data_IF_829177867949
#
_entry.id   IF_829177867949
#
_cell.length_a   1.000
_cell.length_b   1.000
_cell.length_c   1.000
_cell.angle_alpha   90.00
_cell.angle_beta   90.00
_cell.angle_gamma   90.00
#
_symmetry.space_group_name_H-M   'P 1'
#
loop_
_entity.id
_entity.type
_entity.pdbx_description
1 polymer ?
#
# COMPACT_ATOMS: atom_id res chain seq x y z
N UNK A 1 3.41 62.30 21.32
CA UNK A 1 4.19 61.13 21.02
C UNK A 1 4.67 60.57 21.82
N UNK A 2 4.93 59.34 21.94
CA UNK A 2 4.94 58.38 20.98
C UNK A 2 3.37 56.93 20.53
N UNK A 3 3.11 57.09 19.61
CA UNK A 3 2.07 56.15 19.19
C UNK A 3 3.28 55.17 18.65
N UNK A 4 2.82 53.45 19.25
CA UNK A 4 3.64 52.30 19.36
C UNK A 4 2.71 51.88 17.74
N UNK A 5 3.38 51.66 16.89
CA UNK A 5 3.15 51.10 15.84
C UNK A 5 2.95 49.71 16.08
N UNK A 6 1.33 48.88 16.22
CA UNK A 6 1.03 47.65 16.22
C UNK A 6 1.94 46.67 14.67
N UNK A 7 2.53 45.71 15.45
CA UNK A 7 3.67 45.41 14.68
C UNK A 7 2.36 44.26 13.55
N UNK A 8 2.58 44.55 13.04
CA UNK A 8 1.08 43.77 11.67
C UNK A 8 2.37 43.75 10.39
N UNK A 9 3.45 43.11 10.62
CA UNK A 9 4.61 42.87 9.79
C UNK A 9 4.36 40.97 9.48
N UNK A 10 3.78 40.52 10.77
CA UNK A 10 3.88 38.99 10.54
C UNK A 10 2.61 38.16 9.99
N UNK A 11 1.89 38.87 9.31
CA UNK A 11 0.43 37.82 8.92
C UNK A 11 1.03 37.39 7.20
N UNK A 12 1.75 37.87 7.03
CA UNK A 12 2.02 37.72 5.16
C UNK A 12 2.88 37.04 4.95
N UNK A 13 3.64 36.31 5.65
CA UNK A 13 4.20 34.98 5.42
C UNK A 13 4.09 33.72 5.84
N UNK A 14 3.16 33.50 5.96
CA UNK A 14 2.52 32.44 6.74
C UNK A 14 2.00 31.75 5.44
N UNK A 15 1.03 32.18 4.49
CA UNK A 15 -0.46 32.21 3.95
C UNK A 15 0.13 30.69 2.75
N UNK A 16 1.12 30.49 2.37
CA UNK A 16 1.33 29.62 1.29
C UNK A 16 1.86 27.95 1.77
N UNK A 17 2.40 28.12 2.93
CA UNK A 17 2.94 26.21 3.08
C UNK A 17 2.00 25.48 3.79
N UNK A 18 0.58 26.39 4.62
CA UNK A 18 -0.12 25.64 5.58
C UNK A 18 -1.11 24.83 4.30
N UNK A 19 -1.70 25.88 3.45
CA UNK A 19 -2.26 25.66 1.95
C UNK A 19 -1.75 23.85 1.59
N UNK A 20 -0.27 24.43 1.14
CA UNK A 20 0.19 23.66 0.81
C UNK A 20 0.02 22.04 1.38
N UNK A 21 0.81 22.22 2.26
CA UNK A 21 0.84 20.89 3.38
C UNK A 21 -0.80 20.65 3.66
N UNK A 22 -2.20 20.91 3.38
CA UNK A 22 -3.41 20.60 3.62
C UNK A 22 -3.65 20.01 2.46
N UNK A 23 -3.28 20.63 1.09
CA UNK A 23 -3.18 19.60 -0.35
C UNK A 23 -2.60 18.65 -0.31
N UNK A 24 -1.81 18.24 -0.04
CA UNK A 24 -0.75 17.05 0.07
C UNK A 24 -0.99 16.30 0.93
N UNK A 25 -1.59 16.73 2.01
CA UNK A 25 -2.09 15.50 2.85
C UNK A 25 -3.57 14.99 2.68
N UNK A 26 -4.26 15.89 2.38
CA UNK A 26 -5.92 15.91 2.35
C UNK A 26 -6.22 14.85 0.49
N UNK A 27 -4.72 15.21 -0.34
CA UNK A 27 -4.70 14.37 -1.67
C UNK A 27 -3.95 12.71 -1.46
N UNK A 28 -3.07 12.65 0.19
CA UNK A 28 -2.39 11.72 0.49
C UNK A 28 -3.50 10.72 0.97
N UNK A 29 -4.54 11.46 1.64
CA UNK A 29 -5.22 10.61 2.18
C UNK A 29 -6.67 10.37 1.33
N UNK A 30 -6.54 10.78 0.41
CA UNK A 30 -7.79 10.05 -0.89
C UNK A 30 -7.25 8.83 -1.32
N UNK A 31 -5.79 9.20 -1.56
CA UNK A 31 -5.18 8.17 -2.24
C UNK A 31 -4.90 6.94 -1.86
N UNK A 32 -5.23 7.11 -0.29
CA UNK A 32 -4.78 5.83 0.88
C UNK A 32 -6.10 5.00 0.71
N UNK A 33 -7.16 5.65 0.68
CA UNK A 33 -8.41 5.29 0.64
C UNK A 33 -8.72 4.51 -0.40
N UNK A 34 -8.44 5.08 -1.34
CA UNK A 34 -8.89 4.08 -3.05
C UNK A 34 -8.37 2.93 -2.89
N UNK A 35 -6.61 2.66 -3.04
CA UNK A 35 -5.69 1.70 -2.71
C UNK A 35 -6.57 0.95 -1.73
N UNK A 36 -6.93 0.94 -0.30
CA UNK A 36 -7.48 0.21 0.41
C UNK A 36 -8.60 -0.76 -0.09
N UNK A 37 -9.37 0.24 -0.95
CA UNK A 37 -10.28 -0.73 -1.43
C UNK A 37 -10.05 -1.29 -2.78
N UNK A 38 -9.07 -0.88 -3.46
CA UNK A 38 -8.54 -1.68 -4.59
C UNK A 38 -7.80 -2.86 -4.61
N UNK A 39 -6.92 -2.95 -2.70
CA UNK A 39 -6.47 -3.99 -2.63
C UNK A 39 -8.25 -4.69 -1.76
N UNK A 40 -8.91 -4.29 -1.33
CA UNK A 40 -9.74 -5.52 -0.60
C UNK A 40 -10.71 -5.86 -2.12
N UNK A 41 -10.39 -5.38 -2.58
CA UNK A 41 -11.55 -5.74 -4.28
C UNK A 41 -10.68 -6.49 -4.67
N UNK A 42 -9.34 -6.62 -4.93
CA UNK A 42 -8.32 -7.34 -5.49
C UNK A 42 -8.26 -8.65 -4.56
N UNK A 43 -8.21 -8.73 -3.39
CA UNK A 43 -8.74 -9.95 -2.68
C UNK A 43 -9.71 -10.44 -2.90
N UNK A 44 -10.96 -10.07 -2.87
CA UNK A 44 -12.17 -10.63 -3.16
C UNK A 44 -12.24 -11.46 -4.40
N UNK A 45 -11.48 -10.29 -5.50
CA UNK A 45 -11.61 -11.25 -7.15
C UNK A 45 -10.47 -12.51 -7.05
N UNK A 46 -9.06 -12.63 -6.36
CA UNK A 46 -8.87 -13.89 -6.66
C UNK A 46 -9.16 -14.85 -5.93
N UNK A 47 -10.21 -14.28 -4.51
CA UNK A 47 -11.08 -16.08 -4.02
C UNK A 47 -11.66 -16.34 -4.86
N UNK A 48 -12.77 -15.20 -5.60
CA UNK A 48 -13.73 -15.90 -6.60
C UNK A 48 -13.00 -16.35 -7.71
N UNK A 49 -11.57 -16.07 -8.23
CA UNK A 49 -11.15 -16.72 -9.09
C UNK A 49 -11.39 -16.04 -10.40
N UNK A 50 -12.07 -14.19 -10.50
CA UNK A 50 -12.86 -13.65 -11.42
C UNK A 50 -10.87 -12.95 -12.01
N UNK A 51 -10.52 -13.43 -12.80
CA UNK A 51 -9.22 -13.03 -13.79
C UNK A 51 -10.13 -11.91 -14.79
N UNK A 52 -10.86 -11.78 -15.50
CA UNK A 52 -11.29 -10.55 -16.29
C UNK A 52 -11.10 -9.27 -14.91
N UNK A 53 -12.08 -9.24 -13.62
CA UNK A 53 -11.88 -8.30 -12.82
C UNK A 53 -10.62 -8.02 -11.72
N UNK A 54 -9.73 -9.01 -11.84
CA UNK A 54 -8.22 -8.71 -11.78
C UNK A 54 -7.50 -7.90 -12.09
N UNK A 55 -7.47 -7.77 -13.98
CA UNK A 55 -6.69 -6.97 -14.93
C UNK A 55 -7.26 -5.64 -14.73
N UNK A 56 -8.73 -5.65 -14.90
CA UNK A 56 -9.09 -4.08 -14.51
C UNK A 56 -8.70 -3.31 -13.03
N UNK A 57 -8.76 -4.07 -11.86
CA UNK A 57 -8.31 -3.83 -10.62
C UNK A 57 -6.80 -3.43 -11.00
N UNK A 58 -5.94 -4.85 -11.88
CA UNK A 58 -4.23 -4.27 -12.06
C UNK A 58 -3.90 -2.79 -12.43
N UNK A 59 -4.88 -2.36 -13.58
CA UNK A 59 -4.60 -1.20 -13.93
C UNK A 59 -5.25 0.39 -12.88
N UNK A 60 -5.99 -0.06 -12.24
CA UNK A 60 -6.42 1.08 -11.36
C UNK A 60 -5.04 1.02 -10.03
N UNK A 61 -5.12 -0.23 -9.84
CA UNK A 61 -3.95 0.02 -8.89
C UNK A 61 -2.62 0.32 -9.57
N UNK A 62 -1.55 0.28 -10.45
CA UNK A 62 -0.79 1.30 -11.09
C UNK A 62 -1.12 2.71 -11.45
N UNK A 63 -2.46 2.86 -11.43
CA UNK A 63 -2.54 4.28 -11.55
C UNK A 63 -2.35 4.93 -10.02
N UNK A 64 -2.97 4.36 -9.06
CA UNK A 64 -3.10 4.78 -7.74
C UNK A 64 -1.48 5.13 -7.17
N UNK A 65 -0.60 3.82 -7.79
CA UNK A 65 1.07 3.81 -7.60
C UNK A 65 1.34 5.73 -8.14
N UNK A 66 1.17 5.39 -9.40
CA UNK A 66 1.81 6.95 -10.24
C UNK A 66 0.92 7.86 -9.06
N UNK A 67 0.02 8.19 -8.88
CA UNK A 67 -0.52 9.23 -7.81
C UNK A 67 0.48 9.43 -6.28
N UNK A 68 0.73 8.32 -6.20
CA UNK A 68 1.42 8.71 -4.70
C UNK A 68 3.15 8.39 -5.07
N UNK A 69 3.65 8.28 -6.31
CA UNK A 69 4.86 8.74 -6.60
C UNK A 69 4.86 10.23 -6.86
N UNK A 70 4.06 10.78 -7.60
CA UNK A 70 3.82 12.45 -7.70
C UNK A 70 3.66 13.09 -6.31
N UNK A 71 2.78 12.09 -5.46
CA UNK A 71 2.45 13.38 -3.90
C UNK A 71 3.75 12.74 -2.94
N UNK A 72 4.30 11.75 -3.47
CA UNK A 72 5.87 11.90 -2.78
C UNK A 72 6.52 12.86 -2.86
N UNK A 73 6.75 13.66 -4.96
CA UNK A 73 7.74 14.12 -5.26
C UNK A 73 7.32 15.90 -4.91
N UNK A 74 5.66 15.78 -4.46
CA UNK A 74 5.19 17.07 -4.18
C UNK A 74 5.72 17.30 -2.86
N UNK A 75 5.75 16.46 -1.87
CA UNK A 75 5.98 16.42 -0.70
C UNK A 75 7.85 16.66 -0.36
N UNK A 76 8.66 16.48 -1.24
CA UNK A 76 9.83 16.33 -1.23
C UNK A 76 9.86 17.92 -1.53
N UNK A 77 9.31 18.74 -2.69
CA UNK A 77 9.48 19.91 -3.03
C UNK A 77 9.20 21.00 -1.90
N UNK A 78 7.66 20.69 -1.48
CA UNK A 78 7.45 21.41 -0.32
C UNK A 78 8.48 21.71 0.84
N UNK A 79 8.51 19.92 0.97
CA UNK A 79 9.92 20.15 2.56
C UNK A 79 10.93 20.98 1.95
N UNK A 80 11.78 21.21 0.53
CA UNK A 80 12.80 21.57 0.34
C UNK A 80 12.32 23.22 0.06
N UNK A 81 11.38 23.71 -0.39
CA UNK A 81 11.03 24.81 -0.14
C UNK A 81 10.83 25.01 1.37
N UNK A 82 10.10 24.85 2.46
CA UNK A 82 10.09 24.88 3.29
C UNK A 82 11.56 24.92 4.33
N UNK A 83 12.23 24.32 4.12
CA UNK A 83 13.61 23.88 4.52
C UNK A 83 14.76 26.01 3.95
N UNK A 84 14.50 25.81 2.69
CA UNK A 84 14.80 27.42 2.30
C UNK A 84 14.38 28.71 3.15
N UNK A 85 13.46 28.54 3.70
CA UNK A 85 12.50 29.56 4.36
C UNK A 85 13.14 29.00 6.24
N UNK A 86 13.77 28.50 6.48
CA UNK A 86 13.97 28.15 7.68
C UNK A 86 13.50 27.84 8.22
N UNK A 87 12.31 26.52 7.70
CA UNK A 87 11.07 25.71 8.66
C UNK A 87 11.73 24.43 8.67
N UNK A 88 11.14 23.76 9.47
CA UNK A 88 11.32 22.44 10.40
C UNK A 88 11.32 21.59 8.42
N UNK A 89 11.94 20.95 8.08
CA UNK A 89 12.24 20.20 6.84
C UNK A 89 12.41 18.41 6.81
N UNK A 90 11.97 18.44 8.18
CA UNK A 90 12.54 16.96 8.47
C UNK A 90 10.93 15.67 8.08
N UNK A 91 9.67 16.84 8.44
CA UNK A 91 8.98 15.68 7.92
C UNK A 91 7.66 16.38 7.59
N UNK A 92 6.39 16.07 7.32
CA UNK A 92 5.24 16.91 6.94
C UNK A 92 4.32 17.10 8.29
N UNK A 93 4.61 16.37 9.44
CA UNK A 93 4.48 16.32 10.37
C UNK A 93 4.63 17.44 11.43
N UNK A 94 6.41 17.37 11.02
CA UNK A 94 6.98 18.78 11.38
C UNK A 94 6.29 20.05 11.37
N UNK A 95 6.36 20.55 9.98
CA UNK A 95 5.66 21.53 9.30
C UNK A 95 4.00 21.54 9.71
N UNK A 96 3.48 20.49 9.61
CA UNK A 96 1.99 20.73 10.07
C UNK A 96 2.10 20.80 11.81
N UNK A 97 2.59 20.81 12.77
CA UNK A 97 3.12 20.95 13.60
C UNK A 97 4.01 22.72 13.94
N UNK A 98 3.90 23.12 13.19
CA UNK A 98 4.06 24.82 13.27
C UNK A 98 2.78 25.84 12.74
N UNK A 99 1.56 25.07 12.52
CA UNK A 99 0.75 25.55 12.13
C UNK A 99 -0.06 25.93 13.56
N UNK A 100 -0.63 27.14 13.73
CA UNK A 100 -1.40 27.28 14.89
C UNK A 100 -2.70 27.17 14.75
N UNK A 101 -3.39 27.43 15.58
CA UNK A 101 -4.74 27.42 15.94
C UNK A 101 -5.61 25.83 14.94
N UNK A 102 -7.25 26.34 14.96
CA UNK A 102 -7.81 24.78 14.58
C UNK A 102 -7.50 24.61 12.91
N UNK A 103 -6.98 24.83 12.28
CA UNK A 103 -6.38 24.55 10.72
C UNK A 103 -5.04 23.66 11.50
N UNK A 104 -4.47 23.89 12.30
CA UNK A 104 -2.90 23.33 12.80
C UNK A 104 -3.60 21.90 13.78
N UNK A 105 -4.31 21.82 14.42
CA UNK A 105 -4.54 20.55 14.85
C UNK A 105 -5.23 19.58 13.91
N UNK A 106 -5.97 20.27 12.91
CA UNK A 106 -6.82 19.31 11.88
C UNK A 106 -5.34 18.60 11.02
N UNK A 107 -4.17 19.50 10.54
CA UNK A 107 -3.21 19.07 9.57
C UNK A 107 -2.95 17.96 10.57
N UNK A 108 -2.28 18.00 11.87
CA UNK A 108 -1.82 16.84 12.86
C UNK A 108 -2.67 15.72 12.94
N UNK A 109 -4.12 15.98 13.38
CA UNK A 109 -5.00 14.56 12.55
C UNK A 109 -4.79 13.69 11.56
N UNK A 110 -4.55 14.71 10.65
CA UNK A 110 -4.78 14.33 9.44
C UNK A 110 -3.16 13.61 8.73
N UNK A 111 -2.19 14.02 9.19
CA UNK A 111 -1.02 13.46 9.31
C UNK A 111 -0.94 11.92 9.97
N UNK A 112 -1.52 11.92 11.23
CA UNK A 112 -1.67 10.53 11.68
C UNK A 112 -1.94 9.55 11.57
N UNK A 113 -3.85 9.88 11.04
CA UNK A 113 -4.34 8.91 9.93
C UNK A 113 -3.77 8.62 9.10
N UNK A 114 -3.06 9.29 8.32
CA UNK A 114 -2.35 9.10 6.96
C UNK A 114 -1.22 7.86 7.56
N UNK A 115 -0.97 7.84 8.69
CA UNK A 115 0.02 7.29 8.96
C UNK A 115 -0.41 5.98 9.35
N UNK A 116 -1.51 5.75 9.91
CA UNK A 116 -1.84 4.46 10.26
C UNK A 116 -2.47 3.58 8.92
N UNK A 117 -3.01 4.88 8.33
CA UNK A 117 -3.49 3.97 6.61
C UNK A 117 -2.73 3.61 5.67
N UNK A 118 -0.98 4.29 6.06
CA UNK A 118 0.01 3.28 5.63
C UNK A 118 0.25 1.73 6.00
N UNK A 119 0.02 1.92 7.30
CA UNK A 119 0.51 0.18 7.86
C UNK A 119 -0.86 -0.60 7.31
N UNK A 120 -2.05 -0.02 7.43
CA UNK A 120 -3.06 -0.91 6.75
C UNK A 120 -3.10 -1.31 5.38
N UNK A 121 -2.27 -0.65 4.63
CA UNK A 121 -1.84 -0.94 3.08
C UNK A 121 -0.65 -1.88 3.01
N UNK A 122 -0.09 -1.92 3.78
CA UNK A 122 0.98 -2.79 3.62
C UNK A 122 0.53 -3.92 4.51
N UNK A 123 0.04 -4.21 5.35
CA UNK A 123 -0.69 -4.94 5.71
C UNK A 123 -1.50 -5.97 4.61
N UNK A 124 -2.37 -4.97 4.27
CA UNK A 124 -3.45 -5.94 2.77
C UNK A 124 -2.41 -6.24 1.65
N UNK A 125 -1.42 -5.38 1.20
CA UNK A 125 -0.78 -5.99 0.45
C UNK A 125 0.19 -7.22 0.47
N UNK A 126 0.82 -6.96 1.79
CA UNK A 126 1.07 -8.51 1.95
C UNK A 126 -0.12 -9.71 2.49
N UNK A 127 -0.93 -9.26 3.06
CA UNK A 127 -1.83 -10.93 2.71
C UNK A 127 -2.50 -11.13 0.98
N UNK A 128 -2.69 -9.96 -0.01
CA UNK A 128 -2.55 -10.19 -1.37
C UNK A 128 -1.70 -10.99 -1.67
N UNK A 129 -0.03 -10.55 -1.48
CA UNK A 129 0.70 -11.30 -2.18
C UNK A 129 1.07 -12.72 -1.13
N UNK A 130 0.57 -12.97 -0.39
CA UNK A 130 0.48 -14.45 0.37
C UNK A 130 -0.22 -15.01 -0.05
N UNK A 131 -1.61 -14.55 -0.51
CA UNK A 131 -2.82 -15.30 -0.71
C UNK A 131 -2.32 -15.63 -2.56
N UNK A 132 -1.76 -14.82 -3.63
CA UNK A 132 -1.38 -15.34 -5.04
C UNK A 132 -0.16 -16.08 -4.82
N UNK A 133 1.08 -15.97 -3.82
CA UNK A 133 1.90 -17.10 -3.90
C UNK A 133 1.03 -18.46 -3.59
N UNK A 134 -0.02 -18.50 -2.90
CA UNK A 134 -0.64 -20.24 -2.50
C UNK A 134 -1.14 -20.46 -3.70
N UNK A 135 -2.16 -19.76 -4.39
CA UNK A 135 -2.98 -19.60 -5.43
C UNK A 135 -2.31 -20.55 -6.47
N UNK A 136 -0.12 -19.81 -6.97
CA UNK A 136 0.35 -20.50 -7.68
C UNK A 136 0.95 -21.80 -7.01
N UNK A 137 1.37 -22.17 -5.95
CA UNK A 137 1.43 -23.42 -5.33
C UNK A 137 0.58 -24.33 -5.65
N UNK A 138 -0.47 -24.03 -5.44
CA UNK A 138 -2.10 -25.36 -5.43
C UNK A 138 -2.26 -25.45 -6.96
N UNK A 139 -1.52 -24.40 -8.54
CA UNK A 139 -1.73 -24.70 -9.38
C UNK A 139 -0.47 -25.77 -9.88
N UNK A 140 1.12 -25.38 -9.21
CA UNK A 140 1.88 -26.19 -9.56
C UNK A 140 1.60 -27.95 -9.55
N UNK A 141 0.54 -27.95 -7.92
CA UNK A 141 0.25 -29.42 -7.61
C UNK A 141 -0.33 -29.97 -8.27
N UNK A 142 -1.33 -29.02 -8.76
CA UNK A 142 -2.60 -29.43 -9.96
C UNK A 142 -1.53 -30.11 -11.25
N UNK A 143 -0.84 -28.96 -11.80
CA UNK A 143 -0.14 -29.31 -12.69
C UNK A 143 1.10 -30.51 -12.81
N UNK A 144 1.64 -30.83 -11.51
CA UNK A 144 2.13 -32.15 -11.09
C UNK A 144 1.35 -33.36 -11.06
N UNK A 145 0.01 -33.02 -10.59
CA UNK A 145 -0.47 -34.70 -10.65
C UNK A 145 -1.17 -34.94 -11.58
N UNK A 146 -0.81 -33.93 -12.74
CA UNK A 146 -1.64 -34.19 -14.17
C UNK A 146 -0.38 -35.09 -15.00
N UNK A 147 0.81 -33.65 -15.33
CA UNK A 147 1.48 -34.62 -15.33
C UNK A 147 2.59 -36.10 -15.28
N UNK A 148 2.29 -36.45 -13.64
CA UNK A 148 2.86 -37.77 -13.26
C UNK A 148 1.91 -38.64 -13.19
N UNK A 149 0.22 -37.98 -13.92
CA UNK A 149 -0.82 -39.08 -14.05
C UNK A 149 -1.50 -39.44 -12.95
N UNK A 150 -1.40 -38.68 -11.87
CA UNK A 150 -1.87 -39.45 -10.29
C UNK A 150 -0.62 -39.71 -9.40
N UNK A 151 0.37 -39.88 -10.41
CA UNK A 151 1.31 -40.40 -9.49
C UNK A 151 1.81 -39.67 -8.47
N UNK A 152 1.39 -39.25 -6.81
CA UNK A 152 2.08 -39.01 -6.32
C UNK A 152 3.73 -39.38 -5.97
N UNK A 153 4.25 -38.47 -6.81
CA UNK A 153 6.59 -38.24 -6.66
C UNK A 153 5.99 -36.72 -6.25
N UNK A 154 5.92 -36.37 -4.80
CA UNK A 154 6.66 -34.94 -4.65
C UNK A 154 7.66 -34.51 -5.11
N UNK A 155 7.83 -33.97 -5.69
CA UNK A 155 9.48 -33.30 -6.46
C UNK A 155 10.31 -32.38 -5.52
N UNK A 156 9.43 -31.63 -4.95
CA UNK A 156 9.80 -30.17 -3.94
C UNK A 156 10.75 -31.26 -2.59
N UNK A 157 10.74 -32.75 -2.34
CA UNK A 157 11.53 -32.89 -0.69
C UNK A 157 12.24 -34.06 -1.81
N UNK A 158 13.16 -33.77 -3.04
CA UNK A 158 14.49 -34.23 -3.01
C UNK A 158 15.73 -33.01 -3.10
N UNK A 159 15.76 -32.99 -2.08
CA UNK A 159 16.70 -32.24 -1.10
C UNK A 159 16.43 -32.56 0.77
N UNK A 160 17.16 -34.32 0.79
CA UNK A 160 17.70 -34.51 2.21
C UNK A 160 16.41 -36.23 2.53
N UNK A 161 17.11 -37.23 2.70
CA UNK A 161 16.79 -38.26 3.48
C UNK A 161 16.06 -39.22 2.45
N UNK A 162 17.04 -40.63 1.91
CA UNK A 162 16.36 -42.09 1.40
C UNK A 162 15.46 -42.51 2.54
N UNK A 163 14.15 -42.66 2.61
CA UNK A 163 13.39 -43.32 3.24
C UNK A 163 12.77 -44.39 2.65
N UNK A 164 13.03 -46.14 1.94
CA UNK A 164 12.20 -46.51 0.97
C UNK A 164 11.72 -47.39 1.75
N UNK A 165 9.96 -46.88 2.27
CA UNK A 165 8.94 -47.17 2.74
C UNK A 165 7.46 -46.82 3.10
N UNK A 166 6.82 -46.53 2.09
CA UNK A 166 5.90 -45.54 2.13
C UNK A 166 4.86 -46.22 0.91
N UNK A 167 4.53 -47.46 0.92
CA UNK A 167 2.97 -47.72 0.09
C UNK A 167 1.73 -47.07 0.88
N UNK A 168 1.57 -45.94 -0.14
CA UNK A 168 0.29 -45.47 0.08
C UNK A 168 -0.48 -45.54 -1.58
N UNK A 169 -1.16 -46.66 -1.82
CA UNK A 169 -1.82 -46.67 -3.18
C UNK A 169 -3.11 -45.37 -3.15
N UNK A 170 -3.66 -45.38 -4.00
CA UNK A 170 -4.84 -44.34 -4.41
C UNK A 170 -4.71 -43.87 -5.54
N UNK A 171 -4.84 -44.31 -7.09
CA UNK A 171 -5.05 -44.31 -8.00
C UNK A 171 -6.26 -44.01 -7.95
N UNK A 172 -6.33 -42.52 -8.24
CA UNK A 172 -7.96 -42.02 -8.77
C UNK A 172 -8.66 -42.00 -10.14
N UNK A 173 -7.74 -43.06 -10.85
CA UNK A 173 -8.63 -42.82 -12.18
C UNK A 173 -8.44 -44.67 -12.32
N UNK A 174 -9.97 -45.07 -12.04
CA UNK A 174 -10.16 -46.48 -12.86
C UNK A 174 -11.53 -46.20 -13.68
N UNK A 175 -10.97 -46.24 -15.02
CA UNK A 175 -12.12 -46.26 -16.00
C UNK A 175 -12.83 -47.26 -16.49
N UNK A 176 -14.24 -46.88 -16.25
CA UNK A 176 -14.98 -48.27 -17.11
C UNK A 176 -14.77 -49.39 -17.59
N UNK A 177 -15.88 -50.49 -17.23
CA UNK A 177 -16.35 -51.89 -17.66
C UNK A 177 -15.83 -51.95 -19.24
#
# INVERSE_FOLDING_TARGET
MPFTPIDDASEASTVDWESSTAEVLQELTSVQDELIEVLGTKRSQMVARDIPGMEATQARELELIRRLEQLRDARRDLLASAQKHGMPSDSIESLAAMADGAEGENLREIATSAKRRMRTIQNETLVNFVLAQRSVLHLSQILQIIATGGKLQPTYEQGDSAQPNAQVGGTLVDHEA
#
